data_IF_391468329265
#
_entry.id   IF_391468329265
#
_cell.length_a   1.000
_cell.length_b   1.000
_cell.length_c   1.000
_cell.angle_alpha   90.00
_cell.angle_beta   90.00
_cell.angle_gamma   90.00
#
_symmetry.space_group_name_H-M   'P 1'
#
loop_
_entity.id
_entity.type
_entity.pdbx_description
1 polymer ?
#
# COMPACT_ATOMS: atom_id res chain seq x y z
N UNK A 1 16.36 -4.09 34.13
CA UNK A 1 15.67 -3.24 33.30
C UNK A 1 15.63 -2.59 31.93
N UNK A 2 16.50 -2.26 31.57
CA UNK A 2 16.79 -1.20 30.45
C UNK A 2 16.67 -2.10 29.32
N UNK A 3 16.85 -3.56 29.39
CA UNK A 3 17.01 -4.55 28.23
C UNK A 3 15.71 -5.11 27.36
N UNK A 4 14.71 -5.74 28.69
CA UNK A 4 13.48 -5.82 28.62
C UNK A 4 12.68 -4.62 27.53
N UNK A 5 12.83 -3.51 27.78
CA UNK A 5 12.50 -1.85 27.34
C UNK A 5 13.24 -1.59 25.62
N UNK A 6 14.36 -2.44 25.59
CA UNK A 6 15.45 -2.38 24.20
C UNK A 6 14.54 -3.22 23.60
N UNK A 7 14.39 -4.55 23.75
CA UNK A 7 13.32 -5.57 23.36
C UNK A 7 12.36 -5.37 22.77
N UNK A 8 11.52 -5.15 23.42
CA UNK A 8 10.47 -4.66 22.92
C UNK A 8 10.19 -3.27 22.15
N UNK A 9 11.03 -2.30 21.56
CA UNK A 9 11.35 -1.38 20.55
C UNK A 9 11.19 -1.98 19.45
N UNK A 10 12.37 -3.41 19.31
CA UNK A 10 13.13 -3.86 18.27
C UNK A 10 11.97 -5.09 18.26
N UNK A 11 10.91 -5.15 18.80
CA UNK A 11 9.85 -6.11 18.78
C UNK A 11 8.48 -5.49 17.69
N UNK A 12 8.66 -4.05 18.19
CA UNK A 12 7.49 -3.23 17.56
C UNK A 12 8.30 -2.72 16.27
N UNK A 13 9.28 -2.82 16.02
CA UNK A 13 9.93 -2.13 14.79
C UNK A 13 9.61 -3.68 13.68
N UNK A 14 10.31 -5.02 14.20
CA UNK A 14 9.88 -6.21 13.31
C UNK A 14 8.21 -6.13 12.93
N UNK A 15 7.51 -5.99 13.91
CA UNK A 15 5.79 -6.25 13.90
C UNK A 15 5.64 -5.19 12.38
N UNK A 16 6.46 -3.98 13.06
CA UNK A 16 5.70 -2.80 11.40
C UNK A 16 6.67 -2.87 10.25
N UNK A 17 7.58 -3.70 10.23
CA UNK A 17 7.82 -4.38 8.71
C UNK A 17 6.97 -5.52 8.53
N UNK A 18 6.55 -6.68 9.23
CA UNK A 18 5.86 -7.71 8.68
C UNK A 18 4.34 -7.35 8.21
N UNK A 19 3.70 -5.54 8.97
CA UNK A 19 2.55 -4.88 8.54
C UNK A 19 2.98 -4.37 7.36
N UNK A 20 3.99 -3.45 6.93
CA UNK A 20 4.53 -3.26 5.74
C UNK A 20 4.65 -4.38 4.59
N UNK A 21 5.17 -5.94 5.03
CA UNK A 21 4.97 -6.50 4.13
C UNK A 21 4.03 -7.06 3.32
N UNK A 22 2.63 -7.28 4.50
CA UNK A 22 1.58 -7.54 3.97
C UNK A 22 0.87 -6.13 3.35
N UNK A 23 0.92 -5.18 3.76
CA UNK A 23 0.26 -4.35 2.82
C UNK A 23 1.17 -4.23 1.34
N UNK A 24 2.25 -4.27 1.36
CA UNK A 24 2.87 -4.39 -0.34
C UNK A 24 2.07 -5.51 -0.83
N UNK A 25 1.90 -7.09 -0.15
CA UNK A 25 1.58 -7.77 -0.80
C UNK A 25 0.19 -7.27 -1.07
N UNK A 26 -0.60 -7.19 -0.20
CA UNK A 26 -2.11 -6.69 -0.67
C UNK A 26 -2.19 -5.97 -2.16
N UNK A 27 -1.21 -4.86 -2.32
CA UNK A 27 -1.05 -4.47 -3.61
C UNK A 27 -0.78 -5.04 -4.67
N UNK A 28 0.44 -5.72 -4.23
CA UNK A 28 0.89 -6.69 -5.67
C UNK A 28 -0.47 -7.47 -6.27
N UNK A 29 -1.09 -8.25 -4.95
CA UNK A 29 -1.76 -9.32 -5.42
C UNK A 29 -3.65 -8.68 -6.18
N UNK A 30 -3.48 -7.40 -5.72
CA UNK A 30 -4.92 -6.93 -6.14
C UNK A 30 -4.90 -6.37 -7.53
N UNK A 31 -3.59 -5.76 -7.99
CA UNK A 31 -3.24 -5.54 -9.39
C UNK A 31 -2.82 -6.86 -10.01
N UNK A 32 -3.00 -7.69 -9.68
CA UNK A 32 -2.40 -9.14 -10.19
C UNK A 32 -3.70 -9.87 -10.77
N UNK A 33 -4.95 -9.48 -9.48
CA UNK A 33 -6.15 -9.94 -9.57
C UNK A 33 -7.03 -9.20 -10.41
N UNK A 34 -6.92 -8.07 -10.75
CA UNK A 34 -7.44 -7.01 -11.85
C UNK A 34 -6.72 -7.65 -13.35
N UNK A 35 -5.33 -7.22 -13.53
CA UNK A 35 -4.87 -8.18 -15.02
C UNK A 35 -4.88 -9.46 -15.17
N UNK A 36 -5.66 -10.43 -14.52
CA UNK A 36 -5.72 -11.58 -14.84
C UNK A 36 -7.32 -11.87 -14.35
N UNK A 37 -8.40 -11.14 -13.99
CA UNK A 37 -9.49 -11.74 -13.93
C UNK A 37 -9.81 -12.29 -12.64
N UNK A 38 -8.84 -12.52 -12.17
CA UNK A 38 -8.76 -13.54 -11.09
C UNK A 38 -9.77 -13.31 -9.05
N UNK A 39 -11.33 -13.63 -9.45
CA UNK A 39 -12.15 -13.34 -8.34
C UNK A 39 -11.19 -14.06 -7.12
N UNK A 40 -10.81 -15.05 -6.92
CA UNK A 40 -10.80 -15.68 -5.94
C UNK A 40 -9.24 -14.96 -5.18
N UNK A 41 -8.13 -14.83 -5.99
CA UNK A 41 -7.13 -13.46 -5.96
C UNK A 41 -7.96 -11.85 -5.13
N UNK A 42 -8.55 -11.77 -5.94
CA UNK A 42 -9.11 -10.65 -5.41
C UNK A 42 -10.33 -10.72 -3.83
N UNK A 43 -10.92 -11.64 -3.73
CA UNK A 43 -11.59 -11.87 -2.58
C UNK A 43 -10.40 -12.18 -1.22
N UNK A 44 -9.74 -13.01 -1.58
CA UNK A 44 -8.54 -13.28 -0.90
C UNK A 44 -8.00 -11.88 -0.03
N UNK A 45 -7.20 -10.80 -0.87
CA UNK A 45 -7.12 -9.23 -0.76
C UNK A 45 -7.67 -8.39 0.00
N UNK A 46 -9.20 -9.16 -0.25
CA UNK A 46 -10.17 -8.29 0.91
C UNK A 46 -10.70 -8.67 2.28
N UNK A 47 -9.97 -10.11 2.04
CA UNK A 47 -10.08 -10.76 3.49
C UNK A 47 -8.65 -10.43 4.46
N UNK A 48 -7.92 -9.96 3.58
CA UNK A 48 -6.17 -9.90 4.33
C UNK A 48 -6.18 -8.49 5.00
N UNK A 49 -7.40 -7.57 4.60
CA UNK A 49 -7.46 -6.28 5.28
C UNK A 49 -7.93 -6.20 6.92
N UNK A 50 -8.70 -7.57 6.91
CA UNK A 50 -9.15 -7.69 8.24
C UNK A 50 -7.71 -8.01 8.80
N UNK A 51 -6.80 -8.96 8.50
CA UNK A 51 -5.50 -9.11 9.33
C UNK A 51 -4.46 -7.69 9.43
N UNK A 52 -4.79 -6.97 8.08
CA UNK A 52 -3.63 -5.10 8.32
C UNK A 52 -4.22 -4.82 9.41
N UNK A 53 -5.64 -4.52 9.32
CA UNK A 53 -6.08 -3.68 10.41
C UNK A 53 -5.92 -3.93 11.94
N UNK A 54 -6.20 -5.60 12.33
CA UNK A 54 -6.09 -6.04 13.02
C UNK A 54 -4.46 -5.63 13.52
N UNK A 55 -3.63 -5.78 12.78
CA UNK A 55 -2.30 -5.03 12.72
C UNK A 55 -1.43 -4.09 13.37
N UNK A 56 -2.27 -3.09 12.64
CA UNK A 56 -2.33 -1.44 13.03
C UNK A 56 -2.86 -1.39 14.03
N UNK A 57 -3.72 -1.68 15.20
CA UNK A 57 -4.62 -2.02 16.16
C UNK A 57 -3.36 -2.31 17.33
N UNK A 58 -2.70 -3.07 17.10
CA UNK A 58 -2.38 -4.09 17.99
C UNK A 58 -0.82 -3.51 18.32
N UNK A 59 -0.40 -3.11 17.01
CA UNK A 59 1.36 -2.46 17.30
C UNK A 59 0.87 -0.97 18.06
N UNK A 60 -0.55 0.19 17.18
CA UNK A 60 -0.91 1.09 18.18
C UNK A 60 -0.98 0.93 19.42
N UNK A 61 -1.73 0.16 20.24
CA UNK A 61 -1.53 -0.25 21.22
C UNK A 61 -0.51 -0.36 22.68
N UNK A 62 0.04 -1.20 21.62
CA UNK A 62 1.90 -1.51 22.34
C UNK A 62 2.84 -0.38 22.42
N UNK A 63 2.38 0.42 21.66
CA UNK A 63 3.68 1.76 21.39
C UNK A 63 2.69 2.65 22.41
N UNK A 64 1.65 2.70 22.55
CA UNK A 64 0.75 3.64 23.72
C UNK A 64 1.22 3.26 25.03
N UNK A 65 1.34 1.80 25.45
CA UNK A 65 1.34 1.31 26.82
C UNK A 65 2.94 1.57 26.83
N UNK A 66 4.25 1.21 25.40
CA UNK A 66 4.96 1.53 25.83
C UNK A 66 5.57 2.99 26.18
N UNK A 67 5.19 3.70 25.69
CA UNK A 67 5.24 5.14 26.11
C UNK A 67 4.60 5.69 27.82
N UNK A 68 3.76 4.62 27.99
CA UNK A 68 3.27 4.94 29.20
C UNK A 68 3.80 4.85 30.29
N UNK A 69 4.19 3.55 30.04
CA UNK A 69 5.15 2.69 31.34
C UNK A 69 6.40 2.98 31.58
N UNK A 70 7.23 3.79 30.34
CA UNK A 70 8.79 3.76 30.58
C UNK A 70 9.01 5.29 30.66
N UNK A 71 8.21 6.24 30.13
CA UNK A 71 8.73 7.27 29.85
C UNK A 71 9.99 8.00 28.58
N UNK A 72 9.75 7.11 27.52
CA UNK A 72 10.71 7.28 26.54
C UNK A 72 11.93 8.56 26.24
N UNK A 73 12.84 8.16 26.51
CA UNK A 73 13.87 9.67 26.45
C UNK A 73 13.67 9.78 24.77
N UNK A 74 13.95 11.09 24.56
CA UNK A 74 14.08 11.71 22.89
C UNK A 74 13.78 11.07 21.82
N UNK A 75 14.96 10.00 21.97
CA UNK A 75 15.19 9.45 20.81
C UNK A 75 14.32 8.20 20.40
N UNK A 76 13.76 7.51 21.52
CA UNK A 76 12.90 6.21 21.40
C UNK A 76 11.48 7.23 21.29
N UNK A 77 11.37 8.27 21.92
CA UNK A 77 9.87 8.54 21.36
C UNK A 77 9.96 9.31 20.15
N UNK A 78 10.90 9.28 19.38
CA UNK A 78 10.93 9.64 17.93
C UNK A 78 11.03 8.05 16.82
N UNK A 79 11.49 6.90 17.66
CA UNK A 79 11.11 6.38 16.92
C UNK A 79 9.28 5.35 17.10
N UNK A 80 9.04 5.77 18.38
CA UNK A 80 7.73 5.06 18.56
C UNK A 80 6.87 6.07 18.15
N UNK A 81 7.07 7.38 17.60
CA UNK A 81 6.38 7.92 16.92
C UNK A 81 6.15 8.17 15.53
N UNK A 82 7.70 7.93 15.08
CA UNK A 82 7.53 7.11 13.70
C UNK A 82 6.96 5.50 13.08
N UNK A 83 6.78 4.75 14.14
CA UNK A 83 6.06 3.80 14.23
C UNK A 83 4.76 4.09 13.78
N UNK A 84 4.32 4.95 15.01
CA UNK A 84 2.44 5.46 14.37
C UNK A 84 2.44 6.16 13.50
N UNK A 85 3.50 6.76 12.64
CA UNK A 85 3.51 7.68 11.35
C UNK A 85 3.37 6.36 10.51
N UNK A 86 3.91 5.07 10.41
CA UNK A 86 4.09 4.55 9.29
C UNK A 86 3.04 3.53 9.26
N UNK A 87 2.82 2.83 10.09
CA UNK A 87 1.39 2.05 10.93
C UNK A 87 0.30 2.88 9.71
N UNK A 88 -0.13 3.81 9.79
CA UNK A 88 -0.73 4.78 9.57
C UNK A 88 -1.18 4.66 7.56
N UNK A 89 0.48 5.19 7.15
CA UNK A 89 0.73 5.07 5.71
C UNK A 89 0.48 3.03 5.16
N UNK A 90 1.12 2.38 6.03
CA UNK A 90 0.68 0.72 5.30
C UNK A 90 -0.68 0.50 6.33
N UNK A 91 -1.56 0.78 6.55
CA UNK A 91 -3.28 0.66 6.50
C UNK A 91 -3.69 1.34 5.52
N UNK A 92 -3.22 2.81 5.01
CA UNK A 92 -3.20 3.28 3.66
C UNK A 92 -3.21 2.34 2.23
N UNK A 93 -2.12 2.17 2.55
CA UNK A 93 -1.99 1.18 1.33
C UNK A 93 -2.47 -0.35 1.17
N UNK A 94 -2.90 -0.66 2.23
CA UNK A 94 -3.34 -2.13 2.24
C UNK A 94 -5.08 -1.63 1.91
N UNK A 95 -5.71 -0.44 2.36
CA UNK A 95 -7.05 -0.20 1.96
C UNK A 95 -7.03 -0.07 0.57
N UNK A 96 -6.25 0.49 -0.24
CA UNK A 96 -5.72 0.72 -1.49
C UNK A 96 -5.91 -0.41 -2.16
N UNK A 97 -5.00 -1.47 -1.79
CA UNK A 97 -5.33 -2.66 -2.39
C UNK A 97 -6.50 -3.74 -2.38
N UNK A 98 -7.17 -3.15 -1.46
CA UNK A 98 -8.43 -3.77 -1.38
C UNK A 98 -9.61 -2.91 -2.18
N UNK A 99 -9.09 -1.84 -2.52
CA UNK A 99 -10.35 -1.03 -3.43
C UNK A 99 -9.63 -1.66 -4.73
N UNK A 100 -8.73 -1.61 -5.05
CA UNK A 100 -8.52 -2.35 -6.23
C UNK A 100 -9.27 -3.23 -6.80
N UNK A 101 -8.79 -4.53 -5.64
CA UNK A 101 -9.32 -5.88 -5.76
C UNK A 101 -10.94 -6.17 -5.77
N UNK A 102 -11.60 -5.05 -5.35
CA UNK A 102 -13.38 -4.73 -5.09
C UNK A 102 -13.39 -4.40 -6.46
N UNK A 103 -12.40 -3.59 -7.15
CA UNK A 103 -12.87 -3.44 -8.79
C UNK A 103 -12.58 -4.45 -9.49
N UNK A 104 -11.73 -4.85 -9.75
CA UNK A 104 -11.27 -6.51 -10.35
C UNK A 104 -12.39 -7.46 -10.23
N UNK A 105 -13.27 -7.73 -9.14
CA UNK A 105 -14.77 -8.24 -8.67
C UNK A 105 -15.51 -8.01 -9.48
N UNK A 106 -15.95 -6.71 -9.80
CA UNK A 106 -16.95 -5.71 -10.16
C UNK A 106 -16.58 -6.04 -12.14
N UNK A 107 -15.40 -5.99 -12.52
CA UNK A 107 -15.14 -6.07 -14.25
C UNK A 107 -15.77 -7.77 -14.68
N UNK A 108 -16.12 -7.00 -15.86
CA UNK A 108 -16.38 -8.02 -17.13
C UNK A 108 -15.39 -8.50 -17.79
N UNK A 109 -14.73 -9.43 -18.14
CA UNK A 109 -13.81 -9.91 -19.15
C UNK A 109 -13.87 -9.29 -20.62
N UNK A 110 -15.35 -9.06 -21.09
CA UNK A 110 -16.13 -8.85 -21.90
C UNK A 110 -16.19 -7.36 -22.36
N UNK A 111 -15.90 -6.34 -21.34
CA UNK A 111 -16.11 -5.16 -21.65
C UNK A 111 -15.03 -4.04 -21.85
N UNK A 112 -13.87 -4.67 -21.33
CA UNK A 112 -12.81 -3.52 -21.19
C UNK A 112 -11.59 -4.27 -21.80
N UNK A 113 -11.57 -3.42 -23.16
CA UNK A 113 -10.37 -3.88 -23.94
C UNK A 113 -9.19 -3.01 -24.30
N UNK A 114 -8.83 -2.34 -23.01
CA UNK A 114 -7.92 -1.26 -23.13
C UNK A 114 -6.97 -2.42 -22.14
N UNK A 115 -5.94 -3.07 -22.60
CA UNK A 115 -5.02 -3.84 -22.31
C UNK A 115 -4.58 -3.15 -21.30
N UNK A 116 -4.03 -3.44 -19.63
CA UNK A 116 -4.11 -2.81 -18.78
C UNK A 116 -2.68 -2.57 -18.32
N UNK A 117 -1.40 -2.68 -19.87
CA UNK A 117 -0.22 -3.05 -19.33
C UNK A 117 0.87 -2.22 -18.64
N UNK A 118 -0.04 -0.90 -18.57
CA UNK A 118 0.69 0.26 -17.59
C UNK A 118 0.38 0.23 -16.56
N UNK A 119 -0.52 -0.41 -15.79
CA UNK A 119 -0.75 -0.32 -14.27
C UNK A 119 -0.08 -1.58 -13.93
N UNK A 120 0.57 -3.03 -14.10
CA UNK A 120 1.18 -3.59 -13.44
C UNK A 120 2.46 -3.08 -13.41
N UNK A 121 3.41 -2.23 -14.51
CA UNK A 121 4.50 -1.71 -14.21
C UNK A 121 4.58 -0.63 -13.14
N UNK A 122 3.25 0.22 -13.27
CA UNK A 122 3.23 1.33 -11.93
C UNK A 122 2.85 0.78 -10.60
N UNK A 123 2.51 -0.34 -10.20
CA UNK A 123 2.40 -1.03 -9.14
C UNK A 123 3.87 -1.84 -8.87
N UNK A 124 4.69 -2.65 -10.24
CA UNK A 124 5.85 -2.96 -9.81
C UNK A 124 6.84 -1.54 -9.11
N UNK A 125 6.67 -0.52 -9.35
CA UNK A 125 7.18 0.72 -8.94
C UNK A 125 7.21 0.77 -7.70
N UNK A 126 6.27 1.38 -7.46
CA UNK A 126 5.41 1.65 -6.04
C UNK A 126 5.86 0.27 -5.36
N UNK A 127 5.65 -0.68 -5.46
CA UNK A 127 6.04 -2.06 -4.43
C UNK A 127 7.89 -1.92 -4.07
N UNK A 128 8.78 -1.74 -5.52
CA UNK A 128 10.22 -1.21 -5.20
C UNK A 128 10.43 -0.21 -4.13
N UNK A 129 9.68 0.94 -4.35
CA UNK A 129 9.67 1.94 -3.77
C UNK A 129 9.51 1.54 -2.00
N UNK A 130 8.06 0.65 -1.95
CA UNK A 130 7.82 0.51 -0.74
C UNK A 130 8.97 -0.73 0.10
N UNK A 131 9.64 -1.46 -0.79
CA UNK A 131 10.79 -2.60 -0.39
C UNK A 131 11.64 -1.67 0.15
N UNK A 132 11.94 -0.49 -0.52
CA UNK A 132 13.18 0.68 -0.25
C UNK A 132 13.22 1.25 0.97
N UNK A 133 11.76 1.76 1.50
CA UNK A 133 11.52 2.76 2.43
C UNK A 133 11.47 1.18 3.56
N UNK A 134 10.70 -0.19 3.55
CA UNK A 134 10.69 -0.64 4.71
C UNK A 134 12.34 -1.15 4.99
N UNK A 135 13.23 -1.39 4.32
CA UNK A 135 14.63 -1.67 4.29
C UNK A 135 15.29 -0.62 5.13
N UNK A 136 15.23 1.21 4.67
CA UNK A 136 15.69 1.80 5.27
C UNK A 136 14.92 2.41 6.70
N UNK A 137 13.78 1.85 7.15
CA UNK A 137 13.32 2.08 8.51
C UNK A 137 13.56 0.73 9.22
N UNK A 138 14.23 -0.30 8.57
CA UNK A 138 14.52 -1.58 9.74
C UNK A 138 15.96 -1.38 9.60
N UNK A 139 16.84 -0.28 9.33
CA UNK A 139 18.03 -0.44 9.68
C UNK A 139 18.41 1.02 9.85
N UNK A 140 17.24 1.95 9.89
CA UNK A 140 17.19 3.09 10.31
C UNK A 140 18.56 3.87 9.63
N UNK A 141 18.80 3.89 8.19
CA UNK A 141 19.48 4.25 7.48
C UNK A 141 18.48 4.96 5.90
N UNK A 142 18.35 6.55 6.45
CA UNK A 142 18.05 7.24 5.56
C UNK A 142 18.11 7.83 4.21
N UNK A 143 19.85 7.30 4.10
CA UNK A 143 20.63 7.38 3.38
C UNK A 143 19.95 6.99 2.15
N UNK A 144 19.76 5.46 2.36
CA UNK A 144 18.56 4.60 1.46
C UNK A 144 17.43 5.47 0.41
N UNK A 145 16.46 5.93 1.07
CA UNK A 145 15.97 6.59 0.58
C UNK A 145 16.10 8.20 -0.64
N UNK A 146 17.50 8.26 -0.73
CA UNK A 146 18.24 9.19 -1.89
C UNK A 146 17.64 8.47 -3.47
N UNK A 147 16.90 9.64 -4.06
CA UNK A 147 16.58 8.78 -5.13
C UNK A 147 15.19 8.97 -5.43
N UNK A 148 14.37 8.97 -3.84
CA UNK A 148 13.36 8.73 -4.11
C UNK A 148 11.69 9.41 -4.63
N UNK A 149 12.43 10.75 -4.75
CA UNK A 149 11.69 11.76 -5.38
C UNK A 149 11.74 11.25 -6.90
N UNK A 150 12.84 11.15 -7.41
CA UNK A 150 12.78 11.20 -8.91
C UNK A 150 11.91 9.47 -9.11
N UNK A 151 11.92 8.63 -8.28
CA UNK A 151 10.72 7.47 -8.09
C UNK A 151 9.85 7.76 -8.08
N UNK A 152 9.01 8.73 -7.55
CA UNK A 152 7.69 9.07 -7.32
C UNK A 152 7.79 9.93 -8.67
N UNK A 153 8.37 10.77 -8.91
CA UNK A 153 8.02 11.15 -10.71
C UNK A 153 8.07 10.19 -11.92
N UNK A 154 8.51 8.91 -11.75
CA UNK A 154 8.42 8.08 -12.56
C UNK A 154 7.15 7.52 -12.88
N UNK A 155 6.64 7.23 -11.34
CA UNK A 155 5.09 7.06 -10.98
C UNK A 155 4.09 7.35 -11.84
N UNK A 156 3.89 8.96 -11.42
CA UNK A 156 3.32 10.22 -11.58
C UNK A 156 3.22 10.04 -13.43
N UNK A 157 4.45 10.01 -13.89
CA UNK A 157 4.92 9.71 -15.57
C UNK A 157 3.85 9.02 -16.30
N UNK A 158 3.84 7.62 -15.27
CA UNK A 158 2.88 6.41 -15.58
C UNK A 158 1.43 6.78 -15.70
N UNK A 159 0.76 7.53 -14.04
CA UNK A 159 -0.30 8.07 -14.24
C UNK A 159 -0.87 8.87 -15.04
N UNK A 160 -0.21 9.76 -15.21
CA UNK A 160 -0.35 10.73 -16.24
C UNK A 160 -0.60 10.40 -17.61
N UNK A 161 -0.21 9.56 -18.24
CA UNK A 161 0.18 8.30 -19.51
C UNK A 161 -1.14 7.42 -18.98
N UNK A 162 -1.07 6.78 -18.39
CA UNK A 162 -2.78 5.89 -18.32
C UNK A 162 -3.84 7.02 -18.61
N UNK A 163 -4.24 8.17 -17.94
CA UNK A 163 -5.15 8.54 -17.68
C UNK A 163 -5.41 9.18 -19.50
N UNK A 164 -4.30 10.17 -20.11
CA UNK A 164 -4.18 10.02 -21.27
C UNK A 164 -5.08 9.18 -22.29
N UNK A 165 -4.21 7.87 -21.56
CA UNK A 165 -5.06 6.41 -23.13
C UNK A 165 -6.44 6.51 -22.39
N UNK A 166 -7.01 6.40 -21.52
CA UNK A 166 -8.40 6.30 -21.05
C UNK A 166 -9.16 7.45 -21.55
N UNK A 167 -8.63 8.65 -21.20
CA UNK A 167 -9.52 9.55 -22.29
C UNK A 167 -9.59 9.26 -23.86
N UNK A 168 -8.67 8.78 -24.61
CA UNK A 168 -8.49 8.76 -25.27
C UNK A 168 -9.36 7.59 -26.38
N UNK A 169 -9.63 6.44 -25.02
CA UNK A 169 -10.25 5.32 -25.33
C UNK A 169 -11.88 5.45 -24.81
N UNK A 170 -12.36 7.17 -24.49
CA UNK A 170 -13.23 6.99 -23.94
C UNK A 170 -14.06 8.37 -25.05
N UNK A 171 -12.95 8.79 -26.02
CA UNK A 171 -13.41 9.47 -27.07
C UNK A 171 -13.95 8.58 -27.87
N UNK A 172 -12.85 7.74 -28.59
CA UNK A 172 -12.93 7.18 -29.49
C UNK A 172 -14.32 6.11 -29.68
N UNK A 173 -14.55 6.00 -28.64
CA UNK A 173 -15.58 4.99 -28.48
C UNK A 173 -17.16 5.96 -27.56
N UNK A 174 -18.07 6.49 -28.84
CA UNK A 174 -18.71 7.78 -28.74
C UNK A 174 -20.01 6.93 -27.83
N UNK A 175 -20.26 5.79 -28.08
CA UNK A 175 -21.26 4.61 -27.25
C UNK A 175 -21.17 4.66 -25.50
N UNK A 176 -19.52 4.47 -25.34
CA UNK A 176 -19.41 4.58 -23.51
C UNK A 176 -20.08 5.68 -22.66
N UNK A 177 -19.72 7.06 -23.57
CA UNK A 177 -20.43 8.26 -22.77
C UNK A 177 -21.98 8.12 -22.28
N UNK A 178 -23.08 7.49 -23.18
CA UNK A 178 -24.43 7.35 -22.97
C UNK A 178 -24.69 6.26 -22.03
N UNK A 179 -23.64 5.09 -21.60
CA UNK A 179 -24.19 4.40 -20.42
C UNK A 179 -23.81 4.93 -18.99
N UNK A 180 -22.97 5.85 -19.17
CA UNK A 180 -22.40 6.64 -17.47
C UNK A 180 -23.44 7.68 -17.26
N UNK A 181 -24.17 7.98 -18.31
CA UNK A 181 -25.68 9.19 -18.39
C UNK A 181 -26.47 8.37 -17.11
N UNK A 182 -26.72 6.86 -17.18
CA UNK A 182 -28.03 6.29 -17.18
C UNK A 182 -27.42 5.74 -15.62
N UNK A 183 -27.05 5.99 -14.85
CA UNK A 183 -26.62 5.55 -13.08
C UNK A 183 -27.05 6.92 -12.24
N UNK A 184 -26.82 7.72 -12.42
CA UNK A 184 -27.42 8.41 -11.41
C UNK A 184 -28.77 9.09 -10.83
#
# INVERSE_FOLDING_TARGET
>A
MTTKYHDTIDELKNQTQSMGILASQMLKDSVKALENFDMSLASDVRERRHELAKMDHDIEDRVLRTIALNQPRASDMRILGTILKIITYQNRIGRYGKDIASIAIGMDEKKHLAKLVKIPKMSKKVSEMLEVTLEAFKTSNSEKLQGMDEKDNEVDELRWSIFRDCLKHMFDDRKILREVQTTC
#
